data_IF_237595127409
#
_entry.id   IF_237595127409
#
_cell.length_a   1.000
_cell.length_b   1.000
_cell.length_c   1.000
_cell.angle_alpha   90.00
_cell.angle_beta   90.00
_cell.angle_gamma   90.00
#
_symmetry.space_group_name_H-M   'P 1'
#
loop_
_entity.id
_entity.type
_entity.pdbx_description
1 polymer ?
#
# COMPACT_ATOMS: atom_id res chain seq x y z
N UNK A 1 3.74 -26.35 -1.83
CA UNK A 1 5.62 -25.29 -2.27
C UNK A 1 5.51 -25.02 -1.15
N UNK A 2 6.63 -24.95 -0.38
CA UNK A 2 7.07 -24.56 1.06
C UNK A 2 7.10 -23.40 0.68
N UNK A 3 6.95 -21.76 0.89
CA UNK A 3 6.81 -20.63 1.03
C UNK A 3 8.70 -20.28 2.09
N UNK A 4 9.00 -19.53 1.84
CA UNK A 4 10.12 -19.05 3.14
C UNK A 4 10.38 -17.87 2.75
N UNK A 5 11.47 -17.20 3.95
CA UNK A 5 11.97 -15.78 4.26
C UNK A 5 12.78 -15.37 2.66
N UNK A 6 12.63 -14.78 2.22
CA UNK A 6 13.16 -14.08 0.77
C UNK A 6 12.23 -14.72 -0.12
N UNK A 7 11.59 -15.70 -0.06
CA UNK A 7 10.87 -15.99 -1.30
C UNK A 7 9.58 -14.70 -2.16
N UNK A 8 10.03 -15.15 -3.55
CA UNK A 8 8.77 -14.07 -4.36
C UNK A 8 7.98 -14.77 -5.10
N UNK A 9 6.92 -14.08 -5.78
CA UNK A 9 5.96 -14.37 -6.01
C UNK A 9 4.95 -13.68 -6.86
N UNK A 10 4.66 -14.13 -8.11
CA UNK A 10 3.43 -13.47 -8.41
C UNK A 10 1.93 -13.88 -7.82
N UNK A 11 0.98 -13.69 -7.31
CA UNK A 11 -0.13 -14.15 -7.28
C UNK A 11 -1.15 -13.30 -7.64
N UNK A 12 -2.41 -14.46 -7.53
CA UNK A 12 -3.53 -13.14 -7.28
C UNK A 12 -4.89 -14.29 -6.31
N UNK A 13 -6.06 -13.78 -6.16
CA UNK A 13 -7.19 -14.56 -5.87
C UNK A 13 -7.39 -14.80 -6.50
N UNK A 14 -8.24 -16.53 -6.01
CA UNK A 14 -8.89 -17.93 -6.60
C UNK A 14 -10.57 -17.22 -6.13
N UNK A 15 -10.41 -16.61 -5.39
CA UNK A 15 -11.82 -16.05 -5.47
C UNK A 15 -12.22 -14.57 -6.25
N UNK A 16 -13.32 -15.10 -7.28
CA UNK A 16 -13.28 -13.92 -8.69
C UNK A 16 -14.00 -12.57 -7.78
N UNK A 17 -15.23 -12.70 -6.74
CA UNK A 17 -15.30 -11.28 -6.50
C UNK A 17 -13.82 -10.62 -5.38
N UNK A 18 -13.46 -10.95 -4.89
CA UNK A 18 -12.05 -10.17 -4.55
C UNK A 18 -10.67 -9.95 -5.93
N UNK A 19 -10.79 -11.35 -6.80
CA UNK A 19 -10.44 -10.36 -7.84
C UNK A 19 -10.28 -9.59 -8.65
N UNK A 20 -11.97 -9.48 -8.30
CA UNK A 20 -12.44 -7.90 -9.42
C UNK A 20 -12.57 -6.67 -8.80
N UNK A 21 -13.15 -7.26 -7.20
CA UNK A 21 -12.84 -5.53 -6.23
C UNK A 21 -11.87 -5.33 -6.09
N UNK A 22 -10.70 -6.02 -5.80
CA UNK A 22 -9.29 -6.15 -5.48
C UNK A 22 -8.70 -5.35 -6.47
N UNK A 23 -7.42 -4.65 -6.54
CA UNK A 23 -6.60 -3.90 -7.26
C UNK A 23 -5.25 -5.08 -7.59
N UNK A 24 -4.91 -5.31 -8.20
CA UNK A 24 -3.78 -6.47 -9.06
C UNK A 24 -4.01 -7.70 -8.04
N UNK A 25 -4.76 -8.35 -8.67
CA UNK A 25 -5.72 -9.76 -8.36
C UNK A 25 -6.09 -10.19 -6.92
N UNK A 26 -6.47 -8.82 -5.57
CA UNK A 26 -7.01 -8.87 -5.06
C UNK A 26 -5.69 -10.04 -3.41
N UNK A 27 -4.78 -9.65 -3.90
CA UNK A 27 -4.03 -10.62 -2.67
C UNK A 27 -3.78 -10.77 -1.07
N UNK A 28 -3.56 -8.90 -1.38
CA UNK A 28 -4.09 -8.13 0.13
C UNK A 28 -5.25 -8.74 1.38
N UNK A 29 -6.21 -8.36 0.37
CA UNK A 29 -8.15 -8.79 0.90
C UNK A 29 -7.87 -10.00 1.17
N UNK A 30 -7.45 -11.07 0.55
CA UNK A 30 -7.55 -12.85 0.21
C UNK A 30 -6.90 -12.97 1.52
N UNK A 31 -5.26 -12.61 1.60
CA UNK A 31 -4.91 -12.82 3.24
C UNK A 31 -5.63 -11.95 4.27
N UNK A 32 -6.11 -11.10 4.18
CA UNK A 32 -6.98 -10.60 5.14
C UNK A 32 -7.75 -11.36 6.04
N UNK A 33 -8.52 -11.89 4.71
CA UNK A 33 -9.90 -12.34 5.11
C UNK A 33 -9.46 -13.97 5.41
N UNK A 34 -8.57 -14.16 4.86
CA UNK A 34 -7.66 -16.06 5.36
C UNK A 34 -7.59 -15.75 7.16
N UNK A 35 -6.92 -14.72 7.82
CA UNK A 35 -6.23 -14.15 9.15
C UNK A 35 -7.73 -14.27 9.79
N UNK A 36 -8.44 -13.76 9.22
CA UNK A 36 -9.69 -13.40 10.13
C UNK A 36 -10.44 -14.84 10.27
N UNK A 37 -10.91 -15.66 9.56
CA UNK A 37 -11.49 -16.86 8.92
C UNK A 37 -10.84 -18.37 9.98
N UNK A 38 -9.59 -18.16 9.68
CA UNK A 38 -8.38 -18.97 10.65
C UNK A 38 -8.35 -18.78 11.67
N UNK A 39 -8.91 -17.61 12.41
CA UNK A 39 -8.99 -17.20 14.12
C UNK A 39 -7.08 -17.20 14.52
N UNK A 40 -6.55 -16.81 12.94
CA UNK A 40 -5.23 -16.38 13.32
C UNK A 40 -5.22 -14.88 14.16
N UNK A 41 -5.88 -13.68 13.60
CA UNK A 41 -6.31 -12.76 14.20
C UNK A 41 -8.01 -12.78 14.84
N UNK A 42 -8.18 -11.56 16.00
CA UNK A 42 -9.18 -11.05 16.11
C UNK A 42 -9.98 -10.09 15.03
N UNK A 43 -8.98 -9.59 14.65
CA UNK A 43 -9.44 -8.03 13.52
C UNK A 43 -8.41 -7.94 12.90
N UNK A 44 -8.86 -7.27 11.93
CA UNK A 44 -7.91 -6.43 10.85
C UNK A 44 -8.11 -5.18 10.81
N UNK A 45 -7.43 -4.21 10.96
CA UNK A 45 -7.23 -2.82 10.90
C UNK A 45 -6.41 -2.08 9.54
N UNK A 46 -7.41 -1.50 8.53
CA UNK A 46 -7.38 -1.40 7.37
C UNK A 46 -7.69 -0.22 7.07
N UNK A 47 -7.88 0.12 5.84
CA UNK A 47 -8.62 1.45 5.74
C UNK A 47 -9.67 1.17 4.24
N UNK A 48 -10.93 2.36 4.44
CA UNK A 48 -11.95 1.90 3.55
C UNK A 48 -11.77 3.57 2.82
N UNK A 49 -12.91 3.85 2.29
CA UNK A 49 -13.38 4.79 1.26
C UNK A 49 -14.50 5.13 2.50
N UNK A 50 -14.32 6.47 2.49
CA UNK A 50 -15.18 7.41 3.98
C UNK A 50 -16.00 7.74 2.57
N UNK A 51 -16.87 9.19 2.66
CA UNK A 51 -17.39 9.67 1.90
C UNK A 51 -17.48 9.99 0.28
N UNK A 52 -15.95 10.04 -0.24
CA UNK A 52 -15.41 9.98 -1.28
C UNK A 52 -14.25 9.36 -1.61
N UNK A 53 -13.97 9.11 -2.72
CA UNK A 53 -12.10 8.78 -2.89
C UNK A 53 -11.30 9.76 -2.39
N UNK A 54 -11.45 11.07 -1.62
CA UNK A 54 -10.31 11.39 -0.95
C UNK A 54 -10.53 11.53 0.66
N UNK A 55 -11.37 10.70 0.95
CA UNK A 55 -11.27 10.65 2.48
C UNK A 55 -11.78 8.88 2.72
N UNK A 56 -10.14 8.76 3.23
CA UNK A 56 -9.33 7.82 3.34
C UNK A 56 -10.16 7.14 4.59
N UNK A 57 -10.80 6.59 5.15
CA UNK A 57 -10.94 5.98 7.23
C UNK A 57 -10.58 4.49 7.41
N UNK A 58 -10.01 4.75 8.57
CA UNK A 58 -9.28 3.32 9.18
C UNK A 58 -10.47 2.97 9.81
N UNK A 59 -10.55 1.12 9.29
CA UNK A 59 -11.64 0.40 10.00
C UNK A 59 -10.96 -0.93 10.72
N UNK A 60 -11.66 -0.91 11.65
CA UNK A 60 -11.01 -2.48 12.39
C UNK A 60 -12.32 -3.39 12.00
N UNK A 61 -11.81 -4.42 10.94
CA UNK A 61 -12.95 -5.53 11.20
C UNK A 61 -12.58 -6.82 11.44
N UNK A 62 -13.95 -7.50 12.07
CA UNK A 62 -13.67 -8.41 12.93
C UNK A 62 -14.57 -9.71 12.20
N UNK A 63 -15.48 -9.35 11.27
CA UNK A 63 -16.40 -9.96 10.27
C UNK A 63 -15.60 -10.22 8.75
N UNK A 64 -15.07 -11.56 8.58
CA UNK A 64 -14.34 -12.34 7.36
C UNK A 64 -14.81 -11.66 6.23
N UNK A 65 -16.66 -11.67 6.51
CA UNK A 65 -17.06 -11.23 5.06
C UNK A 65 -17.29 -9.75 4.42
N UNK A 66 -17.09 -8.55 6.13
CA UNK A 66 -16.93 -7.20 5.60
C UNK A 66 -15.23 -6.65 5.18
N UNK A 67 -14.76 -8.01 4.86
CA UNK A 67 -13.05 -7.24 4.30
C UNK A 67 -13.04 -6.85 3.05
N UNK A 68 -13.93 -6.92 2.45
CA UNK A 68 -14.61 -6.55 1.03
C UNK A 68 -14.72 -4.74 0.73
N UNK A 69 -14.75 -4.75 2.27
CA UNK A 69 -15.17 -2.98 2.01
C UNK A 69 -14.10 -2.08 2.36
N UNK A 70 -12.49 -3.04 2.39
CA UNK A 70 -10.99 -2.42 2.08
C UNK A 70 -10.36 -2.91 1.06
N UNK A 71 -11.39 -3.24 -0.07
CA UNK A 71 -10.83 -3.69 -0.89
C UNK A 71 -10.09 -2.68 -1.69
N UNK A 72 -9.74 -2.76 -2.96
CA UNK A 72 -8.58 -1.46 -3.84
C UNK A 72 -7.85 -0.53 -3.02
N UNK A 73 -7.13 0.41 -3.51
CA UNK A 73 -6.55 1.07 -3.39
C UNK A 73 -7.20 2.90 -3.14
N UNK A 74 -6.61 3.18 -2.09
CA UNK A 74 -6.81 4.31 -2.07
C UNK A 74 -5.56 5.34 -1.44
N UNK A 75 -5.36 6.19 -2.80
CA UNK A 75 -3.89 7.18 -2.99
C UNK A 75 -4.06 8.42 -1.63
N UNK A 76 -5.37 8.74 -2.06
CA UNK A 76 -5.80 10.28 -1.65
C UNK A 76 -6.17 10.02 0.15
N UNK A 77 -5.86 11.12 0.88
CA UNK A 77 -6.29 11.14 2.40
C UNK A 77 -5.73 9.78 3.03
N UNK A 78 -5.10 8.95 3.00
CA UNK A 78 -4.38 7.98 3.95
C UNK A 78 -3.47 8.35 4.56
N UNK A 79 -3.98 7.70 5.93
CA UNK A 79 -3.62 7.85 7.22
C UNK A 79 -2.27 7.17 7.76
N UNK A 80 -1.43 7.56 8.93
CA UNK A 80 -0.87 6.53 9.39
C UNK A 80 -1.58 5.49 10.32
N UNK A 81 -1.43 4.21 10.17
CA UNK A 81 -2.24 3.67 11.00
C UNK A 81 -1.74 3.08 12.23
N UNK A 82 -0.19 3.39 12.39
CA UNK A 82 0.44 2.68 13.55
C UNK A 82 -0.03 3.97 15.07
N UNK A 83 -0.80 4.95 14.43
CA UNK A 83 -2.04 5.88 15.22
C UNK A 83 -3.01 4.99 16.11
N UNK A 84 -3.16 4.26 15.19
CA UNK A 84 -4.95 4.04 15.48
C UNK A 84 -4.05 2.64 17.01
N UNK A 85 -3.73 1.68 15.97
CA UNK A 85 -3.00 0.78 17.00
C UNK A 85 -2.64 1.44 18.42
N UNK A 86 -2.10 2.64 18.37
CA UNK A 86 -1.88 2.69 19.66
C UNK A 86 -2.81 3.34 20.54
N UNK A 87 -3.82 4.60 20.02
CA UNK A 87 -4.50 5.40 20.64
C UNK A 87 -5.97 4.76 20.90
N UNK A 88 -6.28 3.38 19.85
CA UNK A 88 -7.70 3.28 20.24
C UNK A 88 -7.47 1.92 20.42
N UNK A 89 -6.75 0.93 19.90
CA UNK A 89 -6.61 -0.68 20.13
C UNK A 89 -5.08 -0.53 21.19
N UNK A 90 -4.45 0.20 22.15
CA UNK A 90 -3.63 -0.37 23.49
C UNK A 90 -3.12 -0.75 22.98
N UNK A 91 -2.42 -0.58 21.31
CA UNK A 91 -1.32 -1.60 21.11
C UNK A 91 -1.22 -2.54 20.69
N UNK A 92 -2.25 -3.21 20.32
CA UNK A 92 -3.14 -4.86 20.35
C UNK A 92 -2.47 -5.37 22.24
N UNK A 93 -2.78 -5.07 22.51
CA UNK A 93 -2.47 -5.45 23.98
C UNK A 93 -3.62 -7.25 24.36
N UNK A 94 -5.13 -6.66 24.13
CA UNK A 94 -5.71 -7.60 24.70
C UNK A 94 -6.53 -9.01 23.37
N UNK A 95 -6.13 -8.44 22.47
CA UNK A 95 -6.51 -9.04 20.94
C UNK A 95 -5.24 -9.26 19.97
N UNK A 96 -5.44 -10.07 18.73
CA UNK A 96 -4.10 -9.86 17.51
C UNK A 96 -4.91 -9.57 16.71
N UNK A 97 -3.94 -8.69 16.23
CA UNK A 97 -4.61 -8.06 14.89
C UNK A 97 -3.70 -7.91 13.42
N UNK A 98 -4.12 -7.72 12.30
CA UNK A 98 -3.23 -7.54 11.11
C UNK A 98 -3.64 -6.43 10.65
N UNK A 99 -2.88 -6.02 10.25
CA UNK A 99 -2.82 -4.15 9.81
C UNK A 99 -1.95 -4.55 8.27
N UNK A 100 -3.26 -4.18 7.65
CA UNK A 100 -2.27 -3.21 6.04
C UNK A 100 -1.46 -1.85 6.42
N UNK A 101 -0.50 -2.05 6.04
CA UNK A 101 0.70 -1.05 5.62
C UNK A 101 1.51 -0.45 5.06
N UNK A 102 1.53 0.64 5.16
CA UNK A 102 2.26 1.53 4.05
C UNK A 102 4.04 1.36 4.52
N UNK A 103 4.91 1.58 4.14
CA UNK A 103 6.10 1.93 4.29
C UNK A 103 6.26 2.39 5.84
N UNK A 104 6.14 3.40 5.73
CA UNK A 104 5.93 4.56 6.83
C UNK A 104 5.10 4.40 7.91
N UNK A 105 4.27 3.35 7.71
CA UNK A 105 3.42 2.77 8.92
C UNK A 105 4.19 1.66 9.67
N UNK A 106 4.97 0.82 8.49
CA UNK A 106 5.51 -0.47 9.26
C UNK A 106 7.05 -0.18 9.67
N UNK A 107 7.36 0.77 9.44
CA UNK A 107 8.40 1.48 10.08
C UNK A 107 8.10 2.26 11.45
N UNK A 108 6.83 3.00 11.58
CA UNK A 108 6.37 3.61 13.11
C UNK A 108 5.92 2.68 13.79
N UNK A 109 5.29 1.06 13.27
CA UNK A 109 4.53 0.08 13.88
C UNK A 109 6.12 -0.43 14.98
N UNK A 110 6.85 -1.03 13.95
CA UNK A 110 8.22 -1.65 14.52
C UNK A 110 9.13 -0.77 15.23
N UNK A 111 9.19 0.65 15.14
CA UNK A 111 9.44 1.25 16.22
C UNK A 111 8.79 1.11 17.36
N UNK A 112 7.35 1.25 17.71
CA UNK A 112 6.29 1.15 18.55
C UNK A 112 6.45 0.02 19.24
N UNK A 113 6.74 -1.20 18.49
CA UNK A 113 7.22 -2.24 19.26
C UNK A 113 8.21 -2.43 19.63
N UNK A 114 9.19 -1.69 19.29
CA UNK A 114 10.95 -1.71 19.64
C UNK A 114 10.94 -0.66 21.17
N UNK A 115 9.65 0.35 21.63
CA UNK A 115 9.21 1.02 22.78
C UNK A 115 8.25 -0.08 23.74
N UNK A 116 7.95 -0.81 23.51
CA UNK A 116 7.27 -1.89 23.98
C UNK A 116 5.33 -0.94 24.44
N UNK A 117 5.05 -0.03 23.15
CA UNK A 117 4.32 0.32 23.27
C UNK A 117 3.09 -0.29 22.37
N UNK A 118 3.22 -1.58 21.21
CA UNK A 118 2.50 -2.30 20.59
C UNK A 118 3.74 -3.81 20.93
N UNK A 119 2.41 -4.37 20.97
CA UNK A 119 2.59 -6.21 21.74
C UNK A 119 3.14 -6.87 19.94
N UNK A 120 4.06 -6.50 19.60
CA UNK A 120 4.91 -7.57 18.79
C UNK A 120 4.33 -8.89 18.61
N UNK A 121 3.78 -9.86 19.50
CA UNK A 121 3.59 -11.15 19.11
C UNK A 121 1.61 -11.17 18.87
N UNK A 122 0.91 -9.84 19.18
CA UNK A 122 -0.12 -9.85 18.89
C UNK A 122 -0.50 -9.10 17.37
N UNK A 123 0.38 -8.44 16.58
CA UNK A 123 0.55 -7.35 15.39
C UNK A 123 0.79 -8.77 13.98
N UNK A 124 0.34 -8.81 13.25
CA UNK A 124 0.89 -9.07 11.93
C UNK A 124 1.11 -7.88 10.85
N UNK A 125 1.54 -7.58 10.27
CA UNK A 125 1.68 -6.63 9.58
C UNK A 125 1.79 -7.40 7.70
N UNK A 126 1.15 -7.00 6.99
CA UNK A 126 0.61 -6.91 5.58
C UNK A 126 1.03 -5.32 4.51
N UNK A 127 2.43 -5.72 4.41
CA UNK A 127 2.85 -4.27 3.47
C UNK A 127 2.18 -4.34 1.98
N UNK A 128 2.04 -2.83 2.03
CA UNK A 128 1.69 -2.84 0.32
C UNK A 128 2.84 -1.28 -0.19
N UNK A 129 3.03 -1.43 -1.23
CA UNK A 129 4.28 -0.86 -1.47
C UNK A 129 3.49 0.59 -1.84
N UNK A 130 4.08 1.92 -1.74
CA UNK A 130 3.62 2.79 -1.64
C UNK A 130 4.69 3.97 -2.00
N UNK A 131 4.40 4.53 -3.40
CA UNK A 131 4.76 5.04 -4.38
C UNK A 131 4.53 6.79 -3.60
N UNK A 132 3.63 6.98 -2.34
CA UNK A 132 3.07 8.13 -2.05
C UNK A 132 2.09 8.31 -2.03
N UNK A 133 1.28 9.55 -1.69
CA UNK A 133 -0.07 9.96 -0.84
C UNK A 133 -0.21 11.23 -1.68
N UNK A 134 -1.68 11.63 -2.00
CA UNK A 134 -1.80 12.55 -2.08
C UNK A 134 -2.83 13.25 -1.02
N UNK A 135 -2.49 14.76 -0.83
CA UNK A 135 -3.79 15.58 0.17
C UNK A 135 -5.03 15.86 -0.31
N UNK A 136 -5.85 15.62 0.66
CA UNK A 136 -7.27 15.56 -0.19
C UNK A 136 -7.63 17.11 -1.09
N UNK A 137 -7.58 18.13 0.23
CA UNK A 137 -7.76 19.39 -0.31
C UNK A 137 -7.19 20.33 -1.68
N UNK A 138 -5.41 20.19 -1.45
CA UNK A 138 -4.99 20.49 -2.77
C UNK A 138 -5.25 19.56 -4.12
N UNK A 139 -5.89 17.94 -3.84
CA UNK A 139 -6.10 17.55 -4.92
C UNK A 139 -6.96 17.93 -5.75
N UNK A 140 -8.14 17.70 -4.80
CA UNK A 140 -9.24 18.07 -5.73
C UNK A 140 -9.35 19.59 -6.14
N UNK A 141 -8.60 20.37 -5.90
CA UNK A 141 -7.84 21.67 -6.61
C UNK A 141 -7.32 21.36 -7.95
N UNK A 142 -6.02 20.47 -7.67
CA UNK A 142 -5.27 20.72 -9.44
C UNK A 142 -5.97 19.64 -10.30
N UNK A 143 -7.14 18.57 -9.64
CA UNK A 143 -7.86 17.89 -10.35
C UNK A 143 -8.82 19.13 -11.39
N UNK A 144 -9.32 20.13 -10.70
CA UNK A 144 -9.96 21.10 -11.01
C UNK A 144 -9.41 22.04 -12.07
N UNK A 145 -8.09 22.60 -11.59
CA UNK A 145 -7.45 23.89 -12.01
C UNK A 145 -6.76 23.44 -12.87
N UNK A 146 -6.34 22.20 -12.69
CA UNK A 146 -4.90 21.64 -14.10
C UNK A 146 -5.35 20.47 -14.65
N UNK A 147 -6.18 19.15 -14.19
CA UNK A 147 -6.79 18.56 -15.38
C UNK A 147 -7.97 18.73 -16.17
N UNK A 148 -8.76 19.67 -15.70
CA UNK A 148 -9.84 19.94 -15.72
C UNK A 148 -11.12 19.24 -15.61
N UNK A 149 -10.88 18.55 -14.42
CA UNK A 149 -11.72 17.54 -14.25
C UNK A 149 -12.26 17.71 -12.69
N UNK A 150 -14.08 17.84 -12.90
CA UNK A 150 -14.32 18.03 -11.57
C UNK A 150 -14.12 16.60 -10.66
N UNK A 151 -13.63 17.69 -9.17
CA UNK A 151 -13.54 15.93 -8.53
C UNK A 151 -14.39 15.06 -8.13
N UNK A 152 -15.90 15.65 -8.40
CA UNK A 152 -16.55 14.80 -8.05
C UNK A 152 -16.55 13.74 -9.03
N UNK A 153 -16.32 13.82 -10.08
CA UNK A 153 -16.43 12.85 -11.52
C UNK A 153 -15.31 11.97 -11.63
N UNK A 154 -14.22 12.02 -10.50
CA UNK A 154 -13.08 10.97 -10.81
C UNK A 154 -13.88 9.91 -9.94
N UNK A 155 -13.67 8.98 -10.80
CA UNK A 155 -13.32 7.49 -10.29
C UNK A 155 -12.00 7.12 -9.50
N UNK A 156 -11.05 6.89 -10.26
CA UNK A 156 -9.64 6.68 -10.24
C UNK A 156 -8.79 7.61 -10.19
N UNK A 157 -7.58 7.65 -9.06
CA UNK A 157 -6.51 8.13 -9.54
C UNK A 157 -5.26 7.19 -9.36
N UNK A 158 -4.07 6.96 -9.67
CA UNK A 158 -3.24 6.19 -9.42
C UNK A 158 -1.75 7.18 -10.07
N UNK A 159 -0.59 6.97 -9.08
CA UNK A 159 0.70 7.14 -10.06
C UNK A 159 1.41 5.89 -10.60
N UNK A 160 1.49 5.99 -12.08
CA UNK A 160 2.12 4.91 -13.25
C UNK A 160 2.64 5.51 -13.67
N UNK A 161 3.77 4.73 -13.91
CA UNK A 161 4.53 5.39 -15.19
C UNK A 161 5.95 7.14 -14.83
N UNK A 162 5.48 7.52 -14.01
CA UNK A 162 5.74 8.47 -13.26
C UNK A 162 4.75 9.60 -13.23
N UNK A 163 3.64 9.25 -13.99
CA UNK A 163 2.81 10.43 -14.07
C UNK A 163 1.46 10.20 -12.86
N UNK A 164 0.73 10.99 -12.43
CA UNK A 164 -0.34 11.26 -11.67
C UNK A 164 -1.66 11.18 -13.03
N UNK A 165 -1.98 9.62 -13.04
CA UNK A 165 -3.21 9.60 -13.84
C UNK A 165 -4.52 9.30 -13.19
N UNK A 166 -5.43 10.79 -13.75
CA UNK A 166 -6.82 10.63 -13.10
C UNK A 166 -7.43 9.86 -14.27
N UNK A 167 -8.79 9.05 -13.83
CA UNK A 167 -9.67 8.31 -14.45
C UNK A 167 -11.19 9.02 -14.05
N UNK A 168 -11.98 9.36 -15.15
CA UNK A 168 -13.59 9.93 -14.69
C UNK A 168 -14.11 8.89 -15.01
N UNK A 169 -15.55 9.23 -13.87
CA UNK A 169 -16.41 8.13 -14.03
C UNK A 169 -17.22 7.60 -15.94
N UNK A 170 -16.86 8.52 -16.83
CA UNK A 170 -17.45 8.28 -18.05
C UNK A 170 -15.78 7.41 -18.78
N UNK A 171 -14.98 7.29 -17.74
CA UNK A 171 -14.10 6.74 -18.66
C UNK A 171 -12.98 7.43 -19.65
N UNK A 172 -12.67 9.11 -19.27
CA UNK A 172 -11.82 9.43 -20.09
C UNK A 172 -10.08 9.35 -18.64
N UNK A 173 -9.30 9.11 -19.19
CA UNK A 173 -8.07 9.01 -18.65
C UNK A 173 -7.08 10.55 -19.13
N UNK A 174 -6.51 10.90 -17.97
CA UNK A 174 -5.89 12.17 -18.32
C UNK A 174 -4.70 11.66 -17.20
N UNK A 175 -3.43 12.47 -17.98
CA UNK A 175 -2.19 11.62 -16.97
C UNK A 175 -0.97 13.23 -17.17
N UNK A 176 -0.78 13.54 -16.20
CA UNK A 176 0.42 14.60 -16.16
C UNK A 176 1.83 13.88 -15.34
N UNK A 177 3.02 14.59 -16.11
CA UNK A 177 4.19 13.75 -14.74
C UNK A 177 3.99 14.27 -14.06
N UNK A 178 4.53 13.46 -12.57
CA UNK A 178 4.57 13.77 -11.30
C UNK A 178 5.46 15.03 -10.81
N UNK A 179 6.83 15.12 -11.66
CA UNK A 179 7.83 15.70 -11.18
C UNK A 179 7.05 17.36 -11.71
N UNK A 180 6.58 17.21 -12.84
CA UNK A 180 5.52 18.79 -13.68
C UNK A 180 4.91 19.53 -11.90
N UNK A 181 3.80 18.58 -11.58
CA UNK A 181 2.85 18.74 -10.54
C UNK A 181 3.46 19.38 -9.45
N UNK A 182 4.74 18.54 -8.95
CA UNK A 182 5.47 18.59 -7.67
C UNK A 182 6.28 19.86 -7.87
N UNK A 183 6.85 19.92 -8.74
CA UNK A 183 7.36 21.74 -9.18
C UNK A 183 6.71 22.62 -8.82
N UNK A 184 5.61 22.95 -9.26
CA UNK A 184 4.62 23.57 -9.15
C UNK A 184 4.06 23.43 -7.88
N UNK A 185 4.34 22.72 -6.83
CA UNK A 185 3.60 22.85 -5.10
C UNK A 185 2.62 21.70 -5.12
N UNK A 186 2.27 21.13 -6.11
CA UNK A 186 1.08 20.12 -6.24
C UNK A 186 1.37 18.43 -6.50
N UNK A 187 0.90 17.64 -6.42
CA UNK A 187 0.85 16.26 -6.31
C UNK A 187 1.12 15.22 -5.04
N UNK A 188 2.32 14.70 -4.70
CA UNK A 188 2.26 14.07 -3.40
C UNK A 188 2.88 15.04 -2.11
N UNK A 189 1.91 14.95 -1.14
CA UNK A 189 2.95 15.18 0.05
C UNK A 189 4.24 15.25 0.18
N UNK A 190 4.29 16.43 0.78
CA UNK A 190 6.39 16.64 1.09
C UNK A 190 6.96 15.40 1.50
N UNK A 191 6.52 14.79 2.82
CA UNK A 191 7.17 13.67 3.34
C UNK A 191 7.29 12.50 2.44
N UNK A 192 6.35 12.35 1.35
CA UNK A 192 6.66 11.59 0.72
C UNK A 192 7.34 11.55 -0.71
N UNK A 193 7.56 12.89 -0.86
CA UNK A 193 8.40 13.09 -1.68
C UNK A 193 10.33 13.11 -1.31
N UNK A 194 10.32 13.37 -0.09
CA UNK A 194 11.16 12.90 1.05
C UNK A 194 11.32 11.38 1.17
N UNK A 195 10.46 10.50 0.51
CA UNK A 195 10.51 8.86 1.39
C UNK A 195 11.55 8.06 0.52
N UNK A 196 12.57 7.76 1.28
CA UNK A 196 13.03 6.20 0.58
C UNK A 196 12.66 5.00 0.60
N UNK A 197 11.51 5.20 1.01
CA UNK A 197 10.99 3.35 1.52
C UNK A 197 9.94 3.48 0.82
N UNK A 198 9.86 2.69 -0.16
CA UNK A 198 8.77 2.68 -0.55
C UNK A 198 8.29 1.17 -1.27
N UNK A 199 9.20 -0.01 -0.43
CA UNK A 199 8.40 -1.12 -0.35
C UNK A 199 8.82 -1.40 1.20
N UNK A 200 7.45 -2.13 1.91
CA UNK A 200 7.45 -2.41 2.97
C UNK A 200 8.23 -3.33 3.66
N UNK A 201 9.63 -3.48 3.75
CA UNK A 201 10.40 -4.51 4.10
C UNK A 201 10.68 -4.96 5.54
N UNK A 202 9.68 -3.84 6.25
CA UNK A 202 9.82 -3.89 8.07
C UNK A 202 8.40 -4.83 8.35
N UNK A 203 7.68 -4.77 7.07
CA UNK A 203 6.46 -5.79 7.67
C UNK A 203 6.60 -7.51 7.28
N UNK A 204 6.00 -8.30 7.42
CA UNK A 204 6.05 -9.81 7.58
C UNK A 204 5.95 -9.69 5.96
N UNK A 205 4.99 -9.48 4.98
CA UNK A 205 4.52 -10.05 4.05
C UNK A 205 4.93 -8.48 3.36
N UNK A 206 5.62 -7.98 2.14
CA UNK A 206 4.90 -6.46 1.21
C UNK A 206 4.56 -7.52 -0.33
N UNK A 207 3.06 -6.06 -0.52
CA UNK A 207 2.71 -6.71 -1.97
C UNK A 207 2.84 -5.62 -2.88
N UNK A 208 2.56 -5.64 -3.85
CA UNK A 208 2.01 -4.36 -4.87
C UNK A 208 2.21 -4.62 -6.36
N UNK A 209 2.10 -3.71 -7.29
CA UNK A 209 2.31 -4.20 -8.45
C UNK A 209 3.56 -4.21 -9.23
N UNK A 210 4.75 -3.54 -8.05
CA UNK A 210 5.85 -2.92 -9.05
C UNK A 210 6.84 -4.34 -9.29
N UNK A 211 6.84 -4.76 -11.12
CA UNK A 211 7.72 -5.67 -11.36
C UNK A 211 6.61 -6.83 -11.87
N UNK A 212 5.72 -6.71 -11.90
CA UNK A 212 4.81 -7.65 -12.74
C UNK A 212 4.72 -7.37 -14.31
N UNK A 213 4.81 -8.56 -14.98
CA UNK A 213 4.76 -8.33 -16.05
C UNK A 213 4.65 -9.28 -17.00
N UNK A 214 4.40 -9.56 -18.32
CA UNK A 214 3.71 -10.33 -19.19
C UNK A 214 2.26 -10.46 -18.85
N UNK A 215 2.30 -11.79 -19.08
CA UNK A 215 0.26 -11.88 -18.98
C UNK A 215 -0.31 -11.75 -17.77
N UNK A 216 0.80 -11.74 -16.55
CA UNK A 216 -0.13 -11.39 -15.18
C UNK A 216 0.25 -9.53 -15.36
N UNK A 217 0.47 -8.90 -15.87
CA UNK A 217 0.53 -7.46 -16.02
C UNK A 217 -0.84 -7.32 -15.84
N UNK A 218 -0.70 -6.44 -14.59
CA UNK A 218 -2.29 -5.40 -14.10
C UNK A 218 -2.90 -6.90 -13.46
N UNK A 219 -2.91 -7.66 -13.65
CA UNK A 219 -3.77 -8.79 -13.12
C UNK A 219 -3.17 -9.60 -11.75
N UNK A 220 -1.98 -9.31 -11.60
CA UNK A 220 -1.11 -10.28 -10.53
C UNK A 220 -0.65 -9.21 -9.36
N UNK A 221 -0.65 -9.53 -8.17
CA UNK A 221 0.24 -8.79 -6.90
C UNK A 221 2.15 -9.75 -6.75
N UNK A 222 3.05 -8.51 -6.98
CA UNK A 222 3.71 -9.19 -6.71
C UNK A 222 4.52 -9.22 -4.74
N UNK A 223 4.16 -10.38 -4.30
CA UNK A 223 4.67 -11.19 -3.22
C UNK A 223 6.17 -11.22 -3.04
N UNK A 224 6.40 -10.25 -1.52
CA UNK A 224 8.02 -10.75 -1.15
C UNK A 224 7.83 -10.99 0.48
N UNK A 225 8.55 -12.23 1.16
CA UNK A 225 8.72 -12.23 2.48
C UNK A 225 9.81 -12.05 3.24
N UNK A 226 9.29 -11.72 4.14
CA UNK A 226 10.04 -10.77 5.08
C UNK A 226 10.17 -11.58 6.47
N UNK A 227 9.55 -12.29 7.04
CA UNK A 227 9.35 -13.01 8.29
C UNK A 227 9.31 -14.45 7.80
N UNK A 228 9.12 -15.27 9.14
CA UNK A 228 9.06 -16.71 9.22
C UNK A 228 7.67 -16.60 9.40
N UNK A 229 6.86 -15.59 10.30
CA UNK A 229 5.27 -15.62 10.41
C UNK A 229 4.64 -15.41 8.92
N UNK A 230 5.37 -14.05 8.28
CA UNK A 230 4.90 -14.02 6.83
C UNK A 230 5.21 -15.44 5.94
N UNK A 231 6.03 -16.06 5.87
CA UNK A 231 6.24 -17.44 5.43
C UNK A 231 5.14 -18.16 5.79
N UNK A 232 4.64 -18.36 7.41
CA UNK A 232 3.77 -19.23 7.83
C UNK A 232 1.99 -18.75 6.73
N UNK A 233 1.85 -17.61 6.89
CA UNK A 233 0.53 -17.19 6.39
C UNK A 233 0.64 -17.48 5.23
N UNK A 234 1.69 -17.29 4.39
CA UNK A 234 1.49 -17.67 2.80
C UNK A 234 1.01 -19.06 2.39
N UNK A 235 2.17 -20.09 3.25
CA UNK A 235 1.77 -21.25 3.34
C UNK A 235 0.04 -21.37 3.37
N UNK A 236 0.04 -21.37 4.68
CA UNK A 236 -1.45 -21.17 5.06
C UNK A 236 -2.70 -20.99 3.81
N UNK A 237 -2.13 -19.65 3.36
CA UNK A 237 -3.24 -19.19 2.08
C UNK A 237 -3.05 -20.07 0.98
N UNK A 238 -2.24 -20.41 0.54
CA UNK A 238 -1.46 -21.60 -0.54
C UNK A 238 -2.17 -22.64 -0.16
N UNK A 239 -1.94 -23.51 1.03
CA UNK A 239 -2.40 -24.89 1.10
C UNK A 239 -4.00 -24.63 0.95
N UNK A 240 -5.21 -24.07 1.73
CA UNK A 240 -6.26 -23.78 1.10
C UNK A 240 -6.76 -23.35 -0.33
N UNK A 241 -5.66 -23.31 -1.24
CA UNK A 241 -5.84 -22.96 -2.34
C UNK A 241 -6.87 -21.46 -2.62
N UNK A 242 -6.14 -20.33 -1.68
CA UNK A 242 -7.34 -19.56 -1.48
C UNK A 242 -6.42 -18.35 -2.41
N UNK A 243 -5.30 -18.85 -2.85
CA UNK A 243 -4.39 -17.90 -4.08
C UNK A 243 -3.76 -18.68 -4.65
N UNK A 244 -3.80 -18.26 -6.38
CA UNK A 244 -2.89 -18.64 -7.12
C UNK A 244 -1.85 -17.82 -7.33
N UNK A 245 -0.86 -18.78 -7.74
CA UNK A 245 1.08 -18.61 -7.36
C UNK A 245 1.35 -18.68 -9.17
N UNK A 246 2.51 -17.87 -9.29
CA UNK A 246 3.26 -18.12 -10.32
C UNK A 246 4.43 -17.84 -9.99
N UNK A 247 5.89 -18.27 -10.61
CA UNK A 247 7.31 -17.97 -10.46
C UNK A 247 7.53 -16.23 -10.95
N UNK A 248 8.22 -15.59 -10.38
CA UNK A 248 8.33 -13.71 -10.94
C UNK A 248 9.48 -13.92 -12.31
N UNK A 249 9.08 -13.56 -13.46
CA UNK A 249 9.81 -13.30 -14.56
C UNK A 249 11.36 -12.45 -13.80
N UNK A 250 12.26 -13.26 -14.26
CA UNK A 250 13.47 -12.52 -14.12
C UNK A 250 13.28 -10.70 -14.02
N UNK A 251 13.70 -10.72 -15.36
CA UNK A 251 12.88 -8.69 -15.68
C UNK A 251 12.32 -8.35 -14.74
N UNK A 252 11.18 -8.56 -14.53
CA UNK A 252 10.19 -8.26 -13.40
C UNK A 252 10.67 -7.95 -12.42
N UNK A 253 11.72 -8.89 -11.19
CA UNK A 253 12.42 -8.68 -10.63
C UNK A 253 13.26 -7.30 -10.77
N UNK A 254 14.11 -7.17 -11.77
CA UNK A 254 14.65 -6.14 -11.95
C UNK A 254 14.06 -4.93 -12.26
N UNK A 255 12.95 -4.83 -13.02
CA UNK A 255 12.16 -3.30 -13.27
C UNK A 255 11.84 -3.21 -11.21
N UNK A 256 11.24 -4.19 -10.82
CA UNK A 256 10.97 -3.93 -9.37
C UNK A 256 11.89 -2.81 -8.62
N UNK A 257 13.54 -3.75 -8.83
CA UNK A 257 14.62 -3.21 -8.21
C UNK A 257 14.93 -1.79 -8.74
N UNK A 258 14.52 -1.65 -10.22
CA UNK A 258 14.78 -0.38 -10.95
C UNK A 258 13.75 1.01 -10.15
N UNK A 259 12.72 0.60 -10.07
CA UNK A 259 11.98 1.22 -10.05
C UNK A 259 11.67 2.20 -8.05
N UNK A 260 12.28 1.25 -7.48
CA UNK A 260 12.37 1.36 -6.17
C UNK A 260 14.00 2.15 -6.46
N UNK A 261 14.61 1.71 -6.67
CA UNK A 261 16.16 2.68 -6.80
C UNK A 261 16.03 4.22 -7.47
N UNK A 262 15.06 4.38 -8.19
CA UNK A 262 14.46 5.45 -9.04
C UNK A 262 14.12 6.18 -7.80
N UNK A 263 13.07 5.76 -7.18
CA UNK A 263 12.11 6.47 -6.06
C UNK A 263 13.25 6.80 -5.02
N UNK A 264 13.90 6.38 -4.57
CA UNK A 264 15.09 6.47 -3.41
C UNK A 264 16.09 7.30 -3.85
N UNK A 265 16.19 7.72 -5.06
CA UNK A 265 17.16 8.34 -5.89
C UNK A 265 16.77 9.67 -5.62
N UNK A 266 15.28 9.93 -6.24
CA UNK A 266 14.46 11.30 -6.18
C UNK A 266 14.30 11.87 -4.92
N UNK A 267 14.16 10.99 -3.54
CA UNK A 267 13.84 10.92 -2.48
C UNK A 267 15.54 12.04 -2.31
N UNK A 268 16.47 11.36 -2.04
CA UNK A 268 17.37 11.80 -1.87
C UNK A 268 17.91 13.29 -2.28
N UNK A 269 17.47 13.31 -3.63
CA UNK A 269 17.52 14.74 -4.24
C UNK A 269 16.72 15.74 -3.62
N UNK A 270 15.27 15.54 -3.41
CA UNK A 270 14.30 16.35 -2.36
C UNK A 270 15.07 16.81 -1.02
N UNK A 271 15.45 15.70 -0.52
CA UNK A 271 16.35 16.15 1.00
C UNK A 271 17.42 17.28 1.01
N UNK A 272 18.22 16.18 -0.25
CA UNK A 272 19.98 17.76 -0.56
C UNK A 272 18.86 18.86 -0.84
N UNK A 273 17.93 19.63 -1.52
CA UNK A 273 17.44 20.63 -2.19
C UNK A 273 16.64 21.73 -1.02
N UNK A 274 16.11 20.55 -0.18
CA UNK A 274 16.08 21.32 1.53
C UNK A 274 16.43 21.54 2.51
N UNK A 275 17.99 21.13 2.27
CA UNK A 275 18.97 21.08 2.83
C UNK A 275 19.20 22.53 2.85
N UNK A 276 19.55 22.11 1.74
CA UNK A 276 20.57 23.36 0.99
C UNK A 276 19.64 24.80 1.23
N UNK A 277 18.73 24.85 0.90
CA UNK A 277 17.48 25.88 1.34
C UNK A 277 17.47 26.25 2.83
N UNK A 278 17.97 25.15 3.42
CA UNK A 278 17.67 25.47 5.29
C UNK A 278 19.30 26.86 5.90
N UNK A 279 20.43 26.32 5.01
CA UNK A 279 21.48 26.83 5.33
C UNK A 279 22.05 28.43 4.46
N UNK A 280 21.15 28.54 3.75
CA UNK A 280 20.90 29.84 2.91
C UNK A 280 20.95 31.38 3.96
N UNK A 281 20.05 31.21 5.43
CA UNK A 281 19.39 32.21 6.19
C UNK A 281 20.14 32.19 7.41
N UNK A 282 21.31 31.85 7.43
CA UNK A 282 22.24 32.06 8.92
C UNK A 282 23.38 32.87 9.04
#
# INVERSE_FOLDING_TARGET
MSVKVNDKYYAYSADNAIYDEGEYGGVVTTIMKYLLKSGTVDAVLAVEEGFDLYDAKPILITDPEDIIKSAGSLHCGTLNLAKFLTKYIDGARDFKVAVTCKPCDAMTIRELMRKGRIIEDNVIMVGVNCGGTLPPVPTMKMFKEVYGVNPADVAKEEIAKGKLIVETKDGEEKGIKIDELEAEGMGRRENCQRCDMNIPSNADIALGNWGVIGDLAGKATFVEVFTDKGAEILNGVIDEKLIETAEPIEKGIEIRDKINNIMVKQASKQKDKDFAGTTGDI
#
